data_IF_066097716200
#
_entry.id   IF_066097716200
#
_cell.length_a   1.000
_cell.length_b   1.000
_cell.length_c   1.000
_cell.angle_alpha   90.00
_cell.angle_beta   90.00
_cell.angle_gamma   90.00
#
_symmetry.space_group_name_H-M   'P 1'
#
loop_
_entity.id
_entity.type
_entity.pdbx_description
1 polymer ?
#
# COMPACT_ATOMS: atom_id res chain seq x y z
N UNK A 1 6.90 -11.18 5.55
CA UNK A 1 6.77 -10.33 4.92
C UNK A 1 4.79 -10.34 4.64
N UNK A 2 4.57 -9.19 5.13
CA UNK A 2 2.66 -9.07 4.51
C UNK A 2 2.87 -7.90 3.34
N UNK A 3 1.92 -7.87 2.68
CA UNK A 3 0.81 -6.84 2.02
C UNK A 3 0.13 -6.28 2.34
N UNK A 4 -0.06 -4.74 2.03
CA UNK A 4 -0.90 -4.12 2.86
C UNK A 4 -1.74 -3.20 1.84
N UNK A 5 -2.95 -3.14 2.40
CA UNK A 5 -3.69 -2.11 1.52
C UNK A 5 -4.50 -1.12 2.23
N UNK A 6 -4.21 -0.01 1.97
CA UNK A 6 -4.20 1.27 2.39
C UNK A 6 -5.89 1.77 1.90
N UNK A 7 -7.31 1.30 2.59
CA UNK A 7 -8.41 2.18 1.96
C UNK A 7 -9.49 1.99 2.98
N UNK A 8 -9.98 3.00 3.38
CA UNK A 8 -11.08 3.31 4.28
C UNK A 8 -12.62 2.87 3.68
N UNK A 9 -13.06 2.46 2.76
CA UNK A 9 -14.04 2.10 1.63
C UNK A 9 -14.20 1.07 1.13
N UNK A 10 -13.27 0.45 0.36
CA UNK A 10 -13.44 -0.76 -0.43
C UNK A 10 -12.48 -1.69 0.24
N UNK A 11 -13.17 -3.35 -0.15
CA UNK A 11 -13.01 -4.16 0.80
C UNK A 11 -11.51 -4.80 -0.13
N UNK A 12 -10.90 -5.46 0.98
CA UNK A 12 -9.65 -5.62 1.28
C UNK A 12 -9.50 -7.28 0.30
N UNK A 13 -8.67 -6.75 -0.80
CA UNK A 13 -8.29 -7.99 -1.74
C UNK A 13 -7.62 -9.48 -0.96
N UNK A 14 -7.91 -10.30 -1.16
CA UNK A 14 -7.72 -11.75 -0.65
C UNK A 14 -5.60 -11.36 -0.48
N UNK A 15 -5.50 -11.96 0.30
CA UNK A 15 -3.76 -12.17 0.74
C UNK A 15 -3.33 -10.34 1.01
N UNK A 16 -4.25 -10.06 1.61
CA UNK A 16 -3.55 -8.54 1.86
C UNK A 16 -4.43 -7.79 3.35
N UNK A 17 -3.54 -6.89 4.09
CA UNK A 17 -3.93 -6.75 5.24
C UNK A 17 -4.38 -5.55 5.19
N UNK A 18 -5.62 -5.08 4.93
CA UNK A 18 -6.28 -3.95 5.53
C UNK A 18 -5.60 -2.70 6.84
N UNK A 19 -5.49 -1.76 6.12
CA UNK A 19 -5.18 -0.28 6.77
C UNK A 19 -6.27 0.38 6.53
N UNK A 20 -7.14 0.85 7.67
CA UNK A 20 -8.43 1.36 7.10
C UNK A 20 -8.10 3.13 7.80
N UNK A 21 -7.26 3.05 8.59
CA UNK A 21 -6.04 4.58 8.43
C UNK A 21 -4.57 4.48 8.10
N UNK A 22 -4.30 5.95 8.23
CA UNK A 22 -3.28 6.32 7.67
C UNK A 22 -2.24 5.99 8.89
N UNK A 23 -2.54 5.77 10.51
CA UNK A 23 -2.26 5.60 11.35
C UNK A 23 -1.93 4.09 11.44
N UNK A 24 -2.87 3.21 11.14
CA UNK A 24 -2.95 1.69 11.35
C UNK A 24 -1.90 1.05 9.82
N UNK A 25 -2.04 2.28 9.30
CA UNK A 25 -0.92 2.17 7.76
C UNK A 25 0.75 1.97 7.86
N UNK A 26 1.06 2.98 8.97
CA UNK A 26 2.31 3.29 9.35
C UNK A 26 2.52 2.34 10.27
N UNK A 27 2.13 2.02 11.40
CA UNK A 27 1.93 0.84 12.36
C UNK A 27 2.46 -0.44 11.78
N UNK A 28 1.88 -0.79 10.83
CA UNK A 28 2.11 -2.05 10.00
C UNK A 28 3.37 -2.13 9.28
N UNK A 29 4.01 -0.75 8.43
CA UNK A 29 4.89 -0.19 8.45
C UNK A 29 6.35 -0.69 9.20
N UNK A 30 5.60 -0.16 10.04
CA UNK A 30 7.04 0.02 11.30
C UNK A 30 7.02 -1.79 11.77
N UNK A 31 6.25 -2.23 12.40
CA UNK A 31 5.98 -3.40 12.79
C UNK A 31 6.37 -4.80 11.96
N UNK A 32 6.21 -4.08 10.66
CA UNK A 32 6.60 -5.86 9.54
C UNK A 32 6.75 -5.45 8.67
N UNK A 33 7.75 -6.22 7.55
CA UNK A 33 8.41 -6.19 6.78
C UNK A 33 7.10 -6.44 5.09
N UNK A 34 6.97 -5.24 4.67
CA UNK A 34 5.97 -5.02 3.98
C UNK A 34 6.05 -4.97 2.11
N UNK A 35 6.02 -6.50 1.54
CA UNK A 35 6.31 -6.32 0.03
C UNK A 35 5.48 -5.71 -0.61
N UNK A 36 4.36 -5.40 -0.86
CA UNK A 36 3.20 -4.95 -1.49
C UNK A 36 2.55 -3.82 -0.95
N UNK A 37 2.84 -2.49 -1.28
CA UNK A 37 1.36 -1.51 -0.32
C UNK A 37 1.13 -0.73 -1.62
N UNK A 38 -0.26 -0.64 -1.42
CA UNK A 38 -1.24 -0.39 -2.43
C UNK A 38 -2.16 0.64 -1.84
N UNK A 39 -1.98 2.40 -1.99
CA UNK A 39 -1.99 3.46 -1.24
C UNK A 39 -3.66 4.10 -2.23
N UNK A 40 -4.51 3.94 -1.21
CA UNK A 40 -5.82 5.34 -1.17
C UNK A 40 -5.23 6.44 -1.02
N UNK A 41 -5.59 7.62 -1.33
CA UNK A 41 -5.24 9.13 -1.20
C UNK A 41 -6.87 9.41 -0.57
N UNK A 42 -7.65 9.06 -0.47
CA UNK A 42 -9.01 9.59 0.48
C UNK A 42 -9.02 8.69 1.69
N UNK A 43 -8.90 9.23 2.93
CA UNK A 43 -9.31 8.17 4.04
C UNK A 43 -10.16 8.85 4.80
N UNK A 44 -11.45 9.30 4.23
CA UNK A 44 -12.53 10.26 5.15
C UNK A 44 -12.30 11.57 5.08
N UNK A 45 -13.10 12.50 5.87
CA UNK A 45 -12.80 14.11 6.40
C UNK A 45 -12.10 13.96 7.58
N UNK A 46 -11.20 14.76 7.51
CA UNK A 46 -10.55 15.30 8.21
C UNK A 46 -9.39 14.30 9.00
N UNK A 47 -8.75 13.21 8.55
CA UNK A 47 -8.60 12.39 8.44
C UNK A 47 -7.30 12.32 8.02
N UNK A 48 -5.86 12.17 8.31
CA UNK A 48 -4.41 11.72 7.15
C UNK A 48 -4.80 11.23 5.71
N UNK A 49 -4.69 11.63 4.77
CA UNK A 49 -4.78 11.68 3.32
C UNK A 49 -3.73 10.50 3.38
N UNK A 50 -3.67 9.71 2.36
CA UNK A 50 -2.70 8.25 1.94
C UNK A 50 -1.16 8.82 1.79
N UNK A 51 -1.46 10.51 0.92
CA UNK A 51 -0.12 11.37 0.95
C UNK A 51 0.77 11.67 2.37
N UNK A 52 -0.02 11.57 3.51
CA UNK A 52 0.52 11.37 4.97
C UNK A 52 1.13 10.04 5.42
N UNK A 53 0.53 9.39 4.66
CA UNK A 53 1.55 8.18 4.70
C UNK A 53 2.72 7.83 4.31
N UNK A 54 2.46 8.31 2.86
CA UNK A 54 4.05 8.48 2.05
C UNK A 54 4.77 9.21 2.32
N UNK A 55 4.66 10.71 3.44
CA UNK A 55 5.77 11.10 4.08
C UNK A 55 6.67 10.35 4.99
N UNK A 56 5.35 9.37 5.86
CA UNK A 56 6.07 9.08 6.75
C UNK A 56 6.59 7.57 6.78
N UNK A 57 6.22 6.98 6.02
CA UNK A 57 7.47 6.12 5.16
C UNK A 57 8.69 7.12 4.46
N UNK A 58 8.73 7.68 4.27
CA UNK A 58 10.09 8.60 3.99
C UNK A 58 10.99 9.01 4.85
N UNK A 59 10.06 9.11 6.15
CA UNK A 59 11.01 9.84 7.29
C UNK A 59 11.36 8.75 7.80
N UNK A 60 10.59 7.66 8.14
CA UNK A 60 10.97 6.29 8.88
C UNK A 60 12.23 5.71 7.89
N UNK A 61 12.28 5.50 6.97
CA UNK A 61 13.42 4.69 5.94
C UNK A 61 12.94 3.54 5.80
N UNK A 62 11.28 3.31 5.93
CA UNK A 62 10.85 1.92 6.25
C UNK A 62 10.01 1.84 5.07
N UNK A 63 10.37 1.54 3.83
CA UNK A 63 9.59 1.56 2.89
C UNK A 63 9.60 0.14 2.38
N UNK A 64 8.47 0.07 1.66
CA UNK A 64 8.39 -1.67 1.01
C UNK A 64 8.92 -2.21 -0.30
N UNK A 65 8.72 -3.00 -0.93
CA UNK A 65 9.32 -3.48 -2.14
C UNK A 65 8.63 -3.13 -3.32
N UNK A 66 7.30 -2.62 -3.17
CA UNK A 66 6.48 -2.49 -4.26
C UNK A 66 5.34 -1.10 -3.86
N UNK A 67 5.23 -0.43 -4.48
CA UNK A 67 3.74 0.69 -4.09
C UNK A 67 3.17 0.99 -5.18
N UNK A 68 1.98 0.63 -5.22
CA UNK A 68 0.95 0.69 -5.87
C UNK A 68 -0.50 2.14 -5.58
N UNK A 69 -0.55 2.44 -7.01
CA UNK A 69 -2.12 3.63 -6.02
C UNK A 69 -3.39 3.84 -6.67
N UNK A 70 -4.05 3.10 -6.17
CA UNK A 70 -5.14 2.71 -6.39
C UNK A 70 -6.32 3.90 -5.78
N UNK A 71 -5.81 5.11 -6.11
CA UNK A 71 -7.20 6.27 -5.65
C UNK A 71 -7.98 6.89 -6.63
N UNK A 72 -9.04 7.43 -6.54
CA UNK A 72 -10.02 7.40 -7.18
C UNK A 72 -9.83 8.89 -7.97
N UNK A 73 -9.03 9.54 -7.44
CA UNK A 73 -8.30 11.12 -7.06
C UNK A 73 -6.83 10.69 -8.12
N UNK A 74 -7.85 11.88 -9.08
CA UNK A 74 -5.98 12.02 -9.53
C UNK A 74 -4.97 12.84 -9.78
N UNK A 75 -5.52 13.94 -8.99
CA UNK A 75 -4.35 14.80 -8.47
C UNK A 75 -3.96 13.96 -6.83
N UNK A 76 -4.62 13.37 -6.07
CA UNK A 76 -4.10 12.74 -5.05
C UNK A 76 -2.79 11.88 -5.09
N UNK A 77 -3.22 10.93 -6.42
CA UNK A 77 -2.22 9.87 -7.12
C UNK A 77 -1.22 10.37 -7.78
N UNK A 78 -1.24 11.36 -8.58
CA UNK A 78 -0.04 12.11 -9.55
C UNK A 78 1.10 12.60 -7.56
N UNK A 79 0.46 13.23 -7.21
CA UNK A 79 0.90 13.82 -5.68
C UNK A 79 1.59 12.96 -4.69
N UNK A 80 0.80 11.35 -4.83
CA UNK A 80 1.68 10.60 -3.90
C UNK A 80 3.05 10.19 -4.96
N UNK A 81 2.65 9.72 -6.47
CA UNK A 81 3.43 9.16 -7.20
C UNK A 81 4.88 9.85 -7.08
N UNK A 82 4.81 11.34 -7.06
CA UNK A 82 5.87 12.38 -7.47
C UNK A 82 6.40 12.61 -5.59
N UNK A 83 5.60 12.43 -4.96
CA UNK A 83 6.29 12.33 -3.67
C UNK A 83 7.62 11.09 -3.27
N UNK A 84 6.93 9.83 -3.76
CA UNK A 84 7.40 8.74 -3.69
C UNK A 84 9.18 8.78 -5.13
N UNK A 85 8.53 9.17 -5.82
CA UNK A 85 9.98 9.68 -6.94
C UNK A 85 10.66 10.64 -6.61
N UNK A 86 10.61 11.55 -6.06
CA UNK A 86 11.13 12.66 -5.49
C UNK A 86 11.92 12.34 -4.28
N UNK A 87 11.71 11.27 -3.49
CA UNK A 87 12.83 10.71 -2.19
C UNK A 87 13.04 9.45 -2.68
N UNK A 88 13.37 9.19 -3.95
CA UNK A 88 14.42 8.59 -4.59
C UNK A 88 14.33 6.95 -4.01
N UNK A 89 13.42 6.57 -3.16
CA UNK A 89 13.77 5.56 -2.08
C UNK A 89 14.61 3.89 -2.70
N UNK A 90 15.28 3.68 -2.54
CA UNK A 90 16.30 2.34 -2.63
C UNK A 90 15.71 1.07 -2.46
N UNK A 91 15.60 0.47 -3.87
CA UNK A 91 14.70 -0.98 -4.17
C UNK A 91 13.43 -1.05 -4.04
N UNK A 92 12.93 0.33 -4.38
CA UNK A 92 11.10 0.17 -4.27
C UNK A 92 10.89 0.70 -5.64
N UNK A 93 9.84 -0.25 -6.18
CA UNK A 93 9.20 -0.22 -6.88
C UNK A 93 8.18 0.80 -7.15
N UNK A 94 7.62 1.80 -7.89
CA UNK A 94 6.53 2.39 -8.00
C UNK A 94 5.57 2.54 -9.50
N UNK A 95 4.61 1.92 -8.73
CA UNK A 95 3.81 2.08 -9.69
C UNK A 95 2.24 3.19 -9.66
N UNK A 96 2.42 4.25 -11.00
CA UNK A 96 1.24 4.70 -10.88
C UNK A 96 -0.35 4.31 -11.30
N UNK A 97 -0.27 3.58 -10.59
CA UNK A 97 -1.88 3.32 -10.42
C UNK A 97 -2.05 1.41 -9.90
N UNK A 98 -3.61 1.35 -9.87
CA UNK A 98 -3.71 0.39 -9.04
C UNK A 98 -3.54 -1.54 -9.37
N UNK A 99 -3.38 -1.70 -8.52
CA UNK A 99 -2.41 -3.49 -8.98
C UNK A 99 -3.29 -3.93 -10.15
N UNK A 100 -2.47 -4.47 -11.14
CA UNK A 100 -2.72 -5.78 -11.96
C UNK A 100 -3.55 -6.54 -11.33
N UNK A 101 -4.47 -7.67 -12.04
CA UNK A 101 -5.07 -8.56 -12.11
C UNK A 101 -3.88 -9.53 -11.19
N UNK A 102 -2.76 -9.65 -12.37
CA UNK A 102 -1.82 -10.64 -12.05
C UNK A 102 -1.12 -10.89 -10.42
N UNK A 103 -1.00 -9.68 -10.36
CA UNK A 103 -0.88 -9.64 -8.73
C UNK A 103 -1.91 -9.57 -7.53
N UNK A 104 -3.05 -9.42 -8.15
CA UNK A 104 -4.12 -9.16 -6.96
C UNK A 104 -3.82 -10.75 -7.14
N UNK A 105 -4.04 -11.94 -8.02
CA UNK A 105 -4.23 -13.42 -7.97
C UNK A 105 -2.67 -13.79 -7.26
N UNK A 106 -1.93 -13.52 -7.96
CA UNK A 106 -0.67 -14.01 -7.05
C UNK A 106 -0.53 -13.89 -5.51
N UNK A 107 -1.09 -12.75 -4.79
CA UNK A 107 -1.43 -12.41 -3.50
C UNK A 107 -2.35 -13.43 -2.90
N UNK A 108 -3.56 -13.69 -3.66
CA UNK A 108 -4.59 -14.27 -3.06
C UNK A 108 -3.87 -15.99 -3.43
N UNK A 109 -3.15 -16.57 -3.80
CA UNK A 109 -2.64 -17.79 -4.15
C UNK A 109 -1.52 -17.78 -3.31
N UNK A 110 -0.43 -17.19 -2.60
CA UNK A 110 0.22 -17.14 -1.84
C UNK A 110 -0.32 -17.39 -0.15
N UNK A 111 -1.74 -16.58 -0.29
CA UNK A 111 -2.16 -16.76 1.02
C UNK A 111 -3.15 -17.98 1.39
N UNK A 112 -3.45 -18.86 0.39
CA UNK A 112 -4.55 -19.23 0.56
C UNK A 112 -3.28 -21.14 0.39
N UNK A 113 -2.55 -20.88 -0.41
CA UNK A 113 -1.54 -22.10 -0.48
C UNK A 113 -0.83 -22.90 1.36
N UNK A 114 -1.27 -22.23 2.02
CA UNK A 114 -1.35 -22.49 3.35
C UNK A 114 -1.95 -23.73 3.91
N UNK A 115 -2.98 -24.64 2.88
CA UNK A 115 -3.77 -25.35 2.91
C UNK A 115 -3.59 -26.20 1.71
N UNK A 116 -2.72 -27.20 1.32
CA UNK A 116 -3.13 -28.16 0.18
C UNK A 116 -1.80 -29.42 0.48
N UNK A 117 -1.76 -30.00 2.04
CA UNK A 117 -1.64 -31.59 2.29
C UNK A 117 -2.55 -32.29 2.71
N UNK A 118 -2.60 -32.99 1.41
CA UNK A 118 -3.55 -34.10 1.30
C UNK A 118 -2.83 -35.53 0.28
#
# INVERSE_FOLDING_TARGET
MIHVYLDDLRPCPPGFVLARSAEECLLLLAESEVGILSLDYELGYGQPNGAAVVKGIIVSGKYPKEVYVHSSSPMGRAHMVKLLRDAEPPGVAIHDGPMPESVLREAALRAGGGGGGA
#
